data_IF_452244964982
#
_entry.id   IF_452244964982
#
_cell.length_a   1.000
_cell.length_b   1.000
_cell.length_c   1.000
_cell.angle_alpha   90.00
_cell.angle_beta   90.00
_cell.angle_gamma   90.00
#
_symmetry.space_group_name_H-M   'P 1'
#
loop_
_entity.id
_entity.type
_entity.pdbx_description
1 polymer ?
#
# COMPACT_ATOMS: atom_id res chain seq x y z
N UNK A 1 9.30 -34.12 -40.90
CA UNK A 1 10.28 -33.65 -39.34
C UNK A 1 10.43 -32.14 -39.87
N UNK A 2 8.93 -31.53 -39.55
CA UNK A 2 8.77 -30.08 -39.63
C UNK A 2 9.58 -29.90 -38.20
N UNK A 3 10.10 -28.08 -39.02
CA UNK A 3 11.69 -27.52 -38.05
C UNK A 3 10.88 -26.41 -36.99
N UNK A 4 9.75 -26.64 -36.60
CA UNK A 4 9.24 -25.66 -36.12
C UNK A 4 8.30 -25.86 -34.64
N UNK A 5 9.05 -26.59 -33.63
CA UNK A 5 8.68 -27.09 -31.77
C UNK A 5 9.75 -26.88 -30.95
N UNK A 6 10.37 -25.80 -30.03
CA UNK A 6 8.54 -25.87 -29.10
C UNK A 6 8.27 -24.77 -29.29
N UNK A 7 6.83 -24.03 -28.66
CA UNK A 7 7.01 -23.14 -27.60
C UNK A 7 7.56 -23.05 -26.42
N UNK A 8 8.38 -21.98 -26.19
CA UNK A 8 9.44 -22.62 -25.56
C UNK A 8 8.85 -23.00 -23.90
N UNK A 9 9.79 -23.98 -23.44
CA UNK A 9 9.68 -24.01 -21.84
C UNK A 9 8.87 -23.85 -20.93
N UNK A 10 9.77 -22.35 -20.97
CA UNK A 10 9.34 -21.05 -20.50
C UNK A 10 7.82 -20.47 -20.90
N UNK A 11 7.03 -20.67 -22.15
CA UNK A 11 6.00 -19.95 -22.06
C UNK A 11 5.03 -21.08 -21.90
N UNK A 12 5.40 -22.46 -21.85
CA UNK A 12 4.66 -23.54 -21.10
C UNK A 12 4.61 -23.66 -19.83
N UNK A 13 5.50 -23.18 -19.40
CA UNK A 13 5.91 -23.43 -17.60
C UNK A 13 4.65 -21.82 -17.03
N UNK A 14 4.89 -20.63 -17.87
CA UNK A 14 4.06 -19.82 -17.97
C UNK A 14 2.57 -19.74 -17.72
N UNK A 15 2.10 -20.56 -19.18
CA UNK A 15 0.74 -20.42 -19.55
C UNK A 15 0.15 -21.63 -18.16
N UNK A 16 0.99 -22.83 -17.62
CA UNK A 16 0.79 -24.11 -16.45
C UNK A 16 0.74 -23.46 -15.45
N UNK A 17 1.12 -21.90 -14.71
CA UNK A 17 1.21 -21.34 -13.65
C UNK A 17 0.10 -20.71 -13.62
N UNK A 18 0.02 -19.92 -14.66
CA UNK A 18 -1.98 -19.05 -15.16
C UNK A 18 -2.80 -19.74 -14.89
N UNK A 19 -2.91 -20.88 -15.05
CA UNK A 19 -3.61 -22.09 -15.37
C UNK A 19 -4.10 -21.93 -13.99
N UNK A 20 -3.38 -22.88 -13.28
CA UNK A 20 -2.99 -23.52 -12.09
C UNK A 20 -3.45 -21.98 -10.69
N UNK A 21 -3.09 -20.69 -11.12
CA UNK A 21 -3.55 -19.82 -10.59
C UNK A 21 -5.02 -19.57 -10.74
N UNK A 22 -5.88 -19.25 -12.03
CA UNK A 22 -7.43 -19.19 -12.54
C UNK A 22 -7.86 -19.97 -11.64
N UNK A 23 -7.52 -21.58 -11.60
CA UNK A 23 -8.12 -22.33 -10.94
C UNK A 23 -8.63 -22.38 -9.56
N UNK A 24 -7.27 -22.24 -8.70
CA UNK A 24 -6.94 -22.07 -7.52
C UNK A 24 -8.23 -20.58 -6.91
N UNK A 25 -8.00 -19.37 -7.71
CA UNK A 25 -8.96 -18.53 -7.34
C UNK A 25 -10.25 -18.85 -7.83
N UNK A 26 -10.46 -19.53 -8.83
CA UNK A 26 -11.87 -19.99 -8.96
C UNK A 26 -12.52 -20.84 -7.72
N UNK A 27 -11.74 -21.71 -7.69
CA UNK A 27 -12.44 -22.53 -6.65
C UNK A 27 -12.52 -22.11 -4.76
N UNK A 28 -11.69 -21.25 -4.64
CA UNK A 28 -11.84 -19.73 -3.42
C UNK A 28 -12.85 -19.30 -3.97
N UNK A 29 -13.55 -18.31 -4.88
CA UNK A 29 -14.85 -17.72 -5.41
C UNK A 29 -15.99 -18.66 -5.09
N UNK A 30 -15.68 -19.82 -5.71
CA UNK A 30 -17.00 -20.76 -5.51
C UNK A 30 -17.33 -21.41 -4.33
N UNK A 31 -16.45 -21.26 -3.47
CA UNK A 31 -16.52 -21.76 -1.85
C UNK A 31 -17.03 -20.35 -1.13
N UNK A 32 -16.52 -19.20 -1.86
CA UNK A 32 -17.37 -17.81 -0.98
C UNK A 32 -18.41 -17.55 -1.56
N UNK A 33 -19.27 -18.26 -2.97
CA UNK A 33 -20.55 -17.76 -2.92
C UNK A 33 -21.47 -18.85 -2.89
N UNK A 34 -21.09 -20.03 -2.94
CA UNK A 34 -21.87 -21.07 -3.07
C UNK A 34 -22.57 -21.90 -4.18
N UNK A 35 -21.97 -22.73 -4.91
CA UNK A 35 -22.59 -23.21 -5.90
C UNK A 35 -24.05 -24.71 -5.51
N UNK A 36 -24.91 -24.45 -6.01
CA UNK A 36 -26.36 -25.04 -5.35
C UNK A 36 -25.80 -26.53 -5.37
N UNK A 37 -26.82 -27.00 -4.44
CA UNK A 37 -27.09 -28.51 -4.23
C UNK A 37 -25.82 -29.61 -3.55
N UNK A 38 -26.16 -30.01 -2.51
CA UNK A 38 -25.46 -31.58 -2.14
C UNK A 38 -24.38 -31.66 -0.67
N UNK A 39 -25.25 -31.61 0.34
CA UNK A 39 -24.78 -32.35 1.38
C UNK A 39 -23.35 -32.35 1.42
N UNK A 40 -22.75 -31.35 2.06
CA UNK A 40 -21.19 -31.47 3.10
C UNK A 40 -21.31 -30.07 3.47
N UNK A 41 -21.43 -30.41 4.86
CA UNK A 41 -21.33 -29.31 6.40
C UNK A 41 -20.13 -28.26 6.13
N UNK A 42 -19.28 -28.29 4.96
CA UNK A 42 -18.46 -27.38 4.90
C UNK A 42 -18.79 -25.76 4.64
N UNK A 43 -18.33 -25.08 5.14
CA UNK A 43 -18.21 -23.53 4.91
C UNK A 43 -19.42 -22.90 4.31
N UNK A 44 -20.00 -22.11 4.65
CA UNK A 44 -21.27 -21.01 3.86
C UNK A 44 -20.66 -19.95 4.34
N UNK A 45 -19.90 -18.83 3.21
CA UNK A 45 -19.79 -17.96 3.78
C UNK A 45 -20.33 -16.36 3.00
N UNK A 46 -21.37 -17.05 2.77
CA UNK A 46 -22.51 -16.34 2.16
C UNK A 46 -22.97 -15.18 2.98
N UNK A 47 -23.39 -15.39 4.59
CA UNK A 47 -23.84 -14.11 5.42
C UNK A 47 -23.52 -12.90 5.60
N UNK A 48 -21.97 -13.12 5.27
CA UNK A 48 -20.95 -11.84 5.67
C UNK A 48 -21.33 -10.81 4.87
N UNK A 49 -21.39 -11.42 3.36
CA UNK A 49 -21.31 -10.63 2.46
C UNK A 49 -22.64 -9.87 2.07
N UNK A 50 -22.80 -8.55 1.98
CA UNK A 50 -23.80 -7.87 1.41
C UNK A 50 -24.33 -8.22 0.21
N UNK A 51 -25.73 -8.05 -0.44
CA UNK A 51 -26.30 -8.47 -1.34
C UNK A 51 -25.60 -8.12 -2.70
N UNK A 52 -24.95 -6.99 -2.92
CA UNK A 52 -24.56 -6.06 -3.73
C UNK A 52 -22.95 -7.39 -3.79
N UNK A 53 -22.49 -7.20 -2.91
CA UNK A 53 -21.09 -8.48 -3.19
C UNK A 53 -21.09 -9.43 -3.42
N UNK A 54 -22.76 -9.86 -2.98
CA UNK A 54 -22.75 -11.27 -4.12
C UNK A 54 -22.87 -11.57 -5.30
N UNK A 55 -23.88 -10.43 -5.66
CA UNK A 55 -23.97 -10.38 -7.25
C UNK A 55 -22.71 -10.22 -7.91
N UNK A 56 -21.76 -9.29 -7.52
CA UNK A 56 -20.91 -8.97 -8.10
C UNK A 56 -19.49 -10.48 -8.19
N UNK A 57 -19.40 -11.32 -6.81
CA UNK A 57 -18.84 -12.16 -7.12
C UNK A 57 -19.50 -13.16 -7.87
N UNK A 58 -20.66 -13.41 -8.25
CA UNK A 58 -21.37 -14.21 -9.22
C UNK A 58 -20.75 -13.88 -10.52
N UNK A 59 -20.73 -12.41 -10.83
CA UNK A 59 -20.71 -12.49 -12.35
C UNK A 59 -19.17 -12.61 -12.84
N UNK A 60 -18.38 -12.37 -11.81
CA UNK A 60 -17.07 -12.37 -12.22
C UNK A 60 -16.64 -13.76 -12.00
N UNK A 61 -17.46 -14.82 -11.23
CA UNK A 61 -16.86 -16.28 -11.54
C UNK A 61 -18.03 -16.78 -13.07
N UNK A 62 -18.71 -16.19 -13.10
CA UNK A 62 -19.38 -16.74 -14.62
C UNK A 62 -18.33 -16.24 -15.90
N UNK A 63 -17.87 -15.19 -15.35
CA UNK A 63 -16.52 -14.48 -16.68
C UNK A 63 -15.11 -15.31 -16.47
N UNK A 64 -15.26 -15.84 -15.48
CA UNK A 64 -13.97 -16.51 -15.60
C UNK A 64 -14.62 -18.26 -16.17
N UNK A 65 -15.10 -18.49 -15.50
CA UNK A 65 -16.08 -20.18 -16.25
C UNK A 65 -16.15 -19.98 -17.64
N UNK A 66 -16.60 -18.85 -18.32
CA UNK A 66 -17.14 -18.87 -19.64
C UNK A 66 -15.52 -18.86 -20.31
N UNK A 67 -14.82 -18.30 -19.83
CA UNK A 67 -13.43 -18.34 -20.40
C UNK A 67 -12.96 -19.65 -20.21
N UNK A 68 -13.18 -20.43 -19.41
CA UNK A 68 -12.24 -22.03 -19.15
C UNK A 68 -12.95 -22.54 -20.18
N UNK A 69 -14.78 -22.56 -20.91
CA UNK A 69 -15.35 -23.10 -21.47
C UNK A 69 -15.04 -22.66 -22.86
N UNK A 70 -14.62 -21.48 -23.33
CA UNK A 70 -14.21 -21.39 -24.48
C UNK A 70 -12.56 -21.77 -24.79
N UNK A 71 -12.50 -22.29 -23.92
CA UNK A 71 -10.57 -23.00 -24.51
C UNK A 71 -10.61 -24.51 -24.61
N UNK A 72 -11.95 -24.97 -23.86
CA UNK A 72 -12.17 -26.37 -24.01
C UNK A 72 -12.75 -26.58 -25.51
N UNK A 73 -13.34 -25.71 -26.57
CA UNK A 73 -14.01 -26.16 -27.77
C UNK A 73 -13.53 -26.47 -28.77
N UNK A 74 -12.08 -25.78 -29.05
CA UNK A 74 -11.44 -25.85 -30.97
C UNK A 74 -9.91 -26.03 -30.45
N UNK A 75 -9.64 -26.78 -31.50
CA UNK A 75 -8.08 -26.88 -31.70
C UNK A 75 -7.93 -25.12 -32.70
N UNK A 76 -7.41 -24.72 -31.47
CA UNK A 76 -7.39 -22.87 -31.57
C UNK A 76 -5.71 -22.78 -32.45
N UNK A 77 -5.98 -21.76 -33.24
CA UNK A 77 -4.60 -21.41 -33.98
C UNK A 77 -3.37 -20.79 -32.58
N UNK A 78 -2.27 -20.31 -32.86
CA UNK A 78 -1.51 -20.30 -31.69
C UNK A 78 -1.77 -18.50 -31.30
N UNK A 79 -2.17 -17.54 -32.36
CA UNK A 79 -3.14 -16.14 -31.79
C UNK A 79 -4.22 -16.06 -31.05
N UNK A 80 -5.18 -17.27 -31.20
CA UNK A 80 -6.16 -17.47 -30.62
C UNK A 80 -6.05 -17.87 -29.23
N UNK A 81 -4.76 -18.70 -28.79
CA UNK A 81 -4.53 -19.38 -27.93
C UNK A 81 -4.02 -17.83 -27.03
N UNK A 82 -3.36 -17.31 -27.44
CA UNK A 82 -2.73 -16.01 -26.45
C UNK A 82 -3.70 -15.01 -26.02
N UNK A 83 -4.61 -14.92 -27.25
CA UNK A 83 -6.00 -13.92 -26.53
C UNK A 83 -6.90 -14.94 -25.66
N UNK A 84 -6.89 -16.15 -25.30
CA UNK A 84 -7.88 -16.46 -24.54
C UNK A 84 -6.67 -16.79 -22.97
N UNK A 85 -5.70 -16.99 -23.33
CA UNK A 85 -5.05 -16.96 -21.69
C UNK A 85 -4.80 -15.41 -21.24
N UNK A 86 -4.59 -14.73 -22.57
CA UNK A 86 -4.93 -13.13 -22.07
C UNK A 86 -6.25 -12.49 -21.13
N UNK A 87 -7.55 -13.29 -22.31
CA UNK A 87 -8.61 -13.40 -21.26
C UNK A 87 -8.85 -13.68 -19.99
N UNK A 88 -8.01 -15.31 -20.06
CA UNK A 88 -8.85 -15.92 -18.22
C UNK A 88 -8.09 -15.24 -17.63
N UNK A 89 -6.19 -14.21 -17.81
CA UNK A 89 -5.80 -13.90 -16.93
C UNK A 89 -6.43 -12.69 -16.45
N UNK A 90 -6.84 -11.82 -17.36
CA UNK A 90 -7.98 -10.67 -16.92
C UNK A 90 -8.83 -11.09 -16.23
N UNK A 91 -9.86 -11.86 -16.11
CA UNK A 91 -11.11 -12.35 -15.62
C UNK A 91 -10.62 -13.05 -14.38
N UNK A 92 -9.18 -13.49 -14.06
CA UNK A 92 -8.60 -13.86 -13.15
C UNK A 92 -8.23 -12.96 -11.88
N UNK A 93 -7.67 -11.79 -12.47
CA UNK A 93 -7.07 -10.53 -11.44
C UNK A 93 -8.24 -9.91 -10.81
N UNK A 94 -9.41 -10.05 -12.04
CA UNK A 94 -10.20 -9.43 -11.59
C UNK A 94 -11.00 -9.36 -10.62
N UNK A 95 -11.44 -11.28 -10.47
CA UNK A 95 -11.65 -12.19 -9.19
C UNK A 95 -10.95 -11.92 -7.95
N UNK A 96 -9.79 -12.07 -8.47
CA UNK A 96 -8.53 -11.89 -7.05
C UNK A 96 -8.80 -10.74 -6.78
N UNK A 97 -8.63 -9.59 -7.38
CA UNK A 97 -8.84 -7.81 -6.78
C UNK A 97 -10.05 -8.33 -6.04
N UNK A 98 -10.98 -8.57 -6.43
CA UNK A 98 -12.34 -8.73 -5.42
C UNK A 98 -12.53 -9.38 -4.72
N UNK A 99 -12.03 -10.37 -4.39
CA UNK A 99 -11.38 -11.23 -3.21
C UNK A 99 -10.97 -10.55 -2.04
N UNK A 100 -9.39 -9.97 -2.58
CA UNK A 100 -8.88 -9.01 -2.05
C UNK A 100 -9.55 -8.42 -1.25
N UNK A 101 -10.48 -7.42 -1.46
CA UNK A 101 -10.83 -5.94 -1.59
C UNK A 101 -12.17 -6.53 -0.09
N UNK A 102 -12.77 -8.17 -0.40
CA UNK A 102 -13.40 -8.56 0.60
C UNK A 102 -13.20 -9.03 2.12
N UNK A 103 -11.63 -9.24 2.13
CA UNK A 103 -10.72 -9.87 3.31
C UNK A 103 -10.89 -9.02 3.90
N UNK A 104 -10.87 -7.20 3.60
CA UNK A 104 -11.37 -6.18 4.99
C UNK A 104 -12.69 -6.44 6.02
N UNK A 105 -13.50 -6.95 5.32
CA UNK A 105 -15.15 -7.43 5.16
C UNK A 105 -15.55 -8.35 5.84
N UNK A 106 -14.36 -9.66 6.42
CA UNK A 106 -14.90 -11.01 7.06
C UNK A 106 -14.32 -11.07 8.08
N UNK A 107 -15.21 -11.88 9.10
CA UNK A 107 -14.70 -11.79 10.26
C UNK A 107 -13.77 -13.04 10.67
N UNK A 108 -12.99 -12.96 12.12
CA UNK A 108 -12.05 -14.20 12.02
C UNK A 108 -12.58 -15.88 11.60
N UNK A 109 -13.75 -15.92 11.78
CA UNK A 109 -13.87 -17.43 11.26
C UNK A 109 -14.22 -17.85 10.10
N UNK A 110 -14.62 -17.00 9.58
CA UNK A 110 -14.48 -16.69 7.78
C UNK A 110 -12.65 -16.85 7.29
N UNK A 111 -12.47 -16.04 7.41
CA UNK A 111 -10.94 -15.85 7.72
C UNK A 111 -10.05 -17.10 7.57
N UNK A 112 -10.58 -17.82 8.91
CA UNK A 112 -9.78 -18.65 9.45
C UNK A 112 -10.07 -20.00 8.45
N UNK A 113 -11.20 -20.31 7.95
CA UNK A 113 -11.96 -20.98 7.30
C UNK A 113 -10.76 -21.21 5.45
N UNK A 114 -11.28 -19.29 5.15
CA UNK A 114 -10.33 -19.54 3.66
C UNK A 114 -8.73 -19.77 4.29
N UNK A 115 -8.34 -19.51 5.43
CA UNK A 115 -6.93 -19.99 5.66
C UNK A 115 -6.28 -21.14 4.68
N UNK A 116 -7.16 -22.11 5.68
CA UNK A 116 -7.18 -23.64 5.68
C UNK A 116 -7.19 -24.24 3.91
N UNK A 117 -8.06 -23.12 2.61
CA UNK A 117 -8.88 -23.60 1.65
C UNK A 117 -7.81 -22.82 0.56
N UNK A 118 -6.89 -21.64 1.08
CA UNK A 118 -5.90 -21.05 0.43
C UNK A 118 -4.75 -22.14 0.31
N UNK A 119 -4.87 -22.92 -1.40
CA UNK A 119 -3.61 -23.37 -1.82
C UNK A 119 -2.26 -22.35 -2.73
N UNK A 120 -0.93 -23.39 -2.30
CA UNK A 120 -0.04 -22.46 -2.51
C UNK A 120 -0.26 -21.53 -3.92
N UNK A 121 -0.80 -22.10 -4.74
CA UNK A 121 -1.01 -20.99 -5.66
C UNK A 121 -1.70 -19.65 -5.68
N UNK A 122 -2.23 -19.50 -4.67
CA UNK A 122 -3.00 -18.26 -4.27
C UNK A 122 -2.02 -18.13 -2.43
N UNK A 123 -0.88 -17.69 -3.02
CA UNK A 123 -0.03 -17.42 -1.90
C UNK A 123 -0.32 -15.61 -1.43
N UNK A 124 -0.55 -14.93 -2.56
CA UNK A 124 -0.65 -13.50 -1.79
C UNK A 124 -1.87 -13.57 -1.19
N UNK A 125 -3.08 -14.41 -1.29
CA UNK A 125 -4.04 -14.02 -0.74
C UNK A 125 -4.12 -14.58 0.80
N UNK A 126 -3.09 -15.39 1.08
CA UNK A 126 -2.75 -16.49 1.91
C UNK A 126 -1.91 -15.43 2.73
N UNK A 127 -1.45 -14.74 2.58
CA UNK A 127 -0.49 -13.79 3.23
C UNK A 127 -1.13 -12.45 3.62
N UNK A 128 -2.31 -11.98 2.66
CA UNK A 128 -3.37 -11.14 3.38
C UNK A 128 -4.30 -11.47 4.18
N UNK A 129 -4.80 -12.85 4.63
CA UNK A 129 -5.62 -13.41 5.19
C UNK A 129 -4.84 -13.62 6.67
N UNK A 130 -3.54 -14.40 6.50
CA UNK A 130 -2.57 -13.74 8.09
C UNK A 130 -2.22 -12.44 8.73
N UNK A 131 -2.02 -11.28 7.92
CA UNK A 131 -1.93 -10.20 7.91
C UNK A 131 -3.56 -9.68 8.50
N UNK A 132 -4.31 -10.04 7.93
CA UNK A 132 -5.90 -9.54 8.74
C UNK A 132 -6.14 -10.64 9.77
N UNK A 133 -5.74 -11.75 10.10
CA UNK A 133 -6.01 -12.59 11.21
C UNK A 133 -5.17 -11.65 12.68
N UNK A 134 -4.23 -11.69 12.06
CA UNK A 134 -3.03 -10.75 12.96
C UNK A 134 -3.56 -8.99 13.13
N UNK A 135 -3.76 -8.60 12.37
CA UNK A 135 -5.14 -7.25 12.57
C UNK A 135 -6.10 -7.39 13.44
N UNK A 136 -6.68 -8.32 13.66
CA UNK A 136 -7.61 -8.69 14.51
C UNK A 136 -7.75 -9.55 15.79
N UNK A 137 -6.10 -9.98 15.98
CA UNK A 137 -5.67 -10.55 17.13
C UNK A 137 -5.40 -9.38 18.44
N UNK A 138 -6.08 -9.64 19.85
CA UNK A 138 -5.61 -8.51 20.63
C UNK A 138 -4.59 -9.17 21.33
N UNK A 139 -3.59 -9.91 21.05
CA UNK A 139 -2.73 -10.22 21.78
C UNK A 139 -1.36 -10.69 20.96
N UNK A 140 -0.32 -9.67 21.16
CA UNK A 140 0.53 -9.92 20.39
C UNK A 140 2.30 -10.22 21.55
N UNK A 141 3.19 -10.65 21.20
CA UNK A 141 4.03 -11.19 21.92
C UNK A 141 4.70 -9.82 22.75
N UNK A 142 5.17 -9.76 23.67
CA UNK A 142 5.93 -8.60 24.22
C UNK A 142 7.13 -8.76 23.82
N UNK A 143 7.95 -9.50 23.25
CA UNK A 143 8.80 -9.60 23.28
C UNK A 143 10.01 -8.59 22.19
N UNK A 144 10.77 -7.84 23.55
CA UNK A 144 11.65 -6.56 22.47
C UNK A 144 12.31 -7.24 22.15
N UNK A 145 13.37 -6.82 20.69
CA UNK A 145 14.50 -7.23 20.06
C UNK A 145 15.88 -6.50 20.59
N UNK A 146 16.68 -6.87 20.42
CA UNK A 146 17.97 -6.15 20.78
C UNK A 146 18.56 -5.90 19.33
N UNK A 147 19.04 -3.97 19.08
CA UNK A 147 19.60 -4.14 17.78
C UNK A 147 20.84 -3.08 18.60
N UNK A 148 22.37 -3.58 18.14
CA UNK A 148 23.53 -2.82 17.77
C UNK A 148 23.18 -2.02 16.88
N UNK A 149 23.79 -0.60 17.12
CA UNK A 149 23.64 0.66 16.43
C UNK A 149 24.75 1.15 16.42
N UNK A 150 24.73 1.57 14.91
CA UNK A 150 25.97 2.02 14.11
C UNK A 150 26.47 3.45 14.75
N UNK A 151 25.87 4.11 14.98
CA UNK A 151 26.54 5.45 15.80
C UNK A 151 25.68 5.51 16.80
N UNK A 152 26.00 6.75 17.73
CA UNK A 152 25.24 7.10 19.50
C UNK A 152 23.75 7.41 18.61
N UNK A 153 22.81 7.62 19.33
CA UNK A 153 21.90 8.03 19.07
C UNK A 153 21.96 9.22 19.39
N UNK A 154 20.52 10.42 18.53
CA UNK A 154 20.88 11.47 18.71
C UNK A 154 19.43 12.09 19.31
N UNK A 155 19.19 13.51 20.07
CA UNK A 155 18.31 13.92 20.31
C UNK A 155 16.89 14.11 19.01
N UNK A 156 15.68 13.78 19.04
CA UNK A 156 15.23 13.58 18.18
C UNK A 156 15.24 12.72 16.95
N UNK A 157 15.83 12.08 16.95
CA UNK A 157 16.32 11.23 15.66
C UNK A 157 14.86 9.86 15.57
N UNK A 158 14.59 10.09 14.32
CA UNK A 158 13.47 9.42 13.52
C UNK A 158 14.24 8.05 13.30
N UNK A 159 15.11 8.09 12.63
CA UNK A 159 15.54 6.92 11.89
C UNK A 159 17.27 6.58 12.65
N UNK A 160 17.45 5.35 12.81
CA UNK A 160 18.50 4.68 12.95
C UNK A 160 18.81 3.63 12.36
N UNK A 161 20.33 3.49 11.94
CA UNK A 161 20.93 2.29 11.37
C UNK A 161 21.65 1.24 12.11
N UNK A 162 21.05 0.33 11.93
CA UNK A 162 22.35 -0.91 13.42
C UNK A 162 22.17 -2.56 12.44
N UNK A 163 22.21 -3.40 13.45
CA UNK A 163 22.41 -4.46 13.35
C UNK A 163 21.60 -5.43 14.13
N UNK A 164 20.75 -6.69 13.94
CA UNK A 164 20.39 -8.02 14.27
C UNK A 164 20.82 -9.19 13.81
N UNK A 165 21.43 -9.77 14.98
CA UNK A 165 21.51 -11.40 14.32
C UNK A 165 22.54 -11.32 12.37
N UNK A 166 23.04 -10.61 12.50
CA UNK A 166 23.91 -10.11 10.94
C UNK A 166 23.24 -9.14 10.32
N UNK A 167 22.08 -9.38 10.38
CA UNK A 167 21.30 -8.13 9.30
C UNK A 167 21.36 -7.00 9.80
N UNK A 168 21.88 -6.01 8.72
CA UNK A 168 21.35 -4.75 8.52
C UNK A 168 19.93 -4.30 8.56
N UNK A 169 19.81 -3.58 10.01
CA UNK A 169 18.33 -3.07 9.63
C UNK A 169 18.19 -1.32 10.33
N UNK A 170 17.01 -0.85 9.92
CA UNK A 170 16.49 0.78 10.36
C UNK A 170 15.47 0.60 11.61
N UNK A 171 15.96 1.16 12.09
CA UNK A 171 14.78 1.79 13.20
C UNK A 171 14.18 3.36 13.32
N UNK A 172 12.56 3.03 13.09
CA UNK A 172 12.13 3.85 13.08
C UNK A 172 11.41 4.52 14.56
N UNK A 173 12.15 5.43 15.06
CA UNK A 173 11.17 6.25 16.32
C UNK A 173 10.11 6.51 16.41
N UNK A 174 9.14 5.93 17.55
CA UNK A 174 8.20 6.93 17.46
C UNK A 174 8.53 7.19 19.36
N UNK A 175 8.16 9.04 19.92
CA UNK A 175 8.26 8.97 20.71
C UNK A 175 6.81 9.60 21.71
N UNK A 176 6.62 9.20 22.40
CA UNK A 176 5.48 9.33 23.40
C UNK A 176 6.18 10.36 24.94
N UNK A 177 4.94 11.01 25.11
CA UNK A 177 5.26 11.62 26.74
C UNK A 177 5.08 11.12 27.46
N UNK A 178 5.81 11.58 28.87
CA UNK A 178 5.29 10.83 30.19
C UNK A 178 3.83 10.43 30.59
N UNK A 179 3.39 8.95 30.50
CA UNK A 179 1.88 8.47 30.14
C UNK A 179 1.99 8.04 31.89
N UNK A 180 0.85 7.71 32.09
CA UNK A 180 0.69 6.72 33.24
C UNK A 180 0.72 5.34 32.61
N UNK A 181 1.03 3.90 33.75
CA UNK A 181 1.28 2.44 33.68
C UNK A 181 -0.03 1.94 32.71
N UNK A 182 -1.45 2.50 32.91
CA UNK A 182 -2.36 1.87 32.12
C UNK A 182 -1.83 2.15 30.23
N UNK A 183 -1.69 4.07 30.04
CA UNK A 183 -1.78 4.50 29.16
C UNK A 183 -0.47 3.66 28.18
N UNK A 184 0.59 3.56 29.20
CA UNK A 184 1.83 2.65 28.37
C UNK A 184 1.80 1.41 28.46
N UNK A 185 1.01 0.81 28.60
CA UNK A 185 0.93 -0.66 28.00
C UNK A 185 0.07 -0.50 27.37
N UNK A 186 -1.12 0.23 27.46
CA UNK A 186 -2.17 0.22 25.93
C UNK A 186 -1.12 0.58 24.83
N UNK A 187 -0.15 1.50 24.94
CA UNK A 187 0.54 1.88 23.91
C UNK A 187 1.84 0.77 23.14
N UNK A 188 2.03 -0.60 24.19
CA UNK A 188 3.01 -1.38 24.12
C UNK A 188 2.62 -2.27 23.55
N UNK A 189 1.06 -2.69 24.04
CA UNK A 189 0.49 -3.45 22.61
C UNK A 189 -0.07 -3.35 21.85
N UNK A 190 -0.02 -1.77 21.18
CA UNK A 190 -0.50 -1.27 20.01
C UNK A 190 0.66 -1.68 19.11
N UNK A 191 1.96 -1.35 19.96
CA UNK A 191 3.38 -1.63 19.18
C UNK A 191 3.38 -2.73 18.64
N UNK A 192 3.80 -3.57 19.87
CA UNK A 192 3.54 -4.87 19.62
C UNK A 192 2.80 -5.55 18.45
N UNK A 193 1.69 -5.26 18.56
CA UNK A 193 0.27 -5.41 17.35
C UNK A 193 1.22 -5.11 15.94
N UNK A 194 1.17 -3.96 16.01
CA UNK A 194 1.85 -3.17 14.37
C UNK A 194 2.92 -4.14 14.08
N UNK A 195 4.06 -4.23 15.46
CA UNK A 195 5.47 -5.30 14.79
C UNK A 195 5.44 -6.17 14.41
N UNK A 196 4.12 -6.87 14.72
CA UNK A 196 3.70 -8.38 14.41
C UNK A 196 3.06 -8.45 13.13
N UNK A 197 2.59 -7.37 12.50
CA UNK A 197 1.73 -7.17 11.50
C UNK A 197 2.77 -6.81 10.02
N UNK A 198 4.06 -6.38 10.83
CA UNK A 198 5.34 -5.59 10.00
C UNK A 198 6.16 -7.26 9.70
N UNK A 199 6.22 -8.36 10.78
CA UNK A 199 6.97 -9.48 10.52
C UNK A 199 5.85 -10.52 9.59
N UNK A 200 4.52 -10.00 9.33
CA UNK A 200 4.19 -10.95 8.55
C UNK A 200 4.88 -10.84 7.37
N UNK A 201 4.80 -12.32 6.31
CA UNK A 201 5.17 -11.66 5.05
C UNK A 201 3.72 -10.94 4.19
N UNK A 202 4.71 -10.49 3.32
CA UNK A 202 3.50 -9.21 2.47
C UNK A 202 4.22 -9.41 0.80
N UNK A 203 3.45 -9.14 0.07
CA UNK A 203 3.49 -8.85 -1.54
C UNK A 203 4.77 -7.25 -1.60
N UNK A 204 5.40 -7.22 -2.14
CA UNK A 204 6.54 -6.16 -2.78
C UNK A 204 5.42 -4.62 -3.00
N UNK A 205 4.37 -5.32 -3.80
CA UNK A 205 3.40 -4.00 -3.58
C UNK A 205 2.79 -3.16 -2.52
N UNK A 206 2.79 -3.79 -1.33
CA UNK A 206 2.73 -3.21 -0.21
C UNK A 206 4.02 -1.88 0.18
N UNK A 207 4.75 -1.88 -0.52
CA UNK A 207 5.62 -1.32 -0.08
C UNK A 207 6.19 -1.07 1.09
N UNK A 208 6.42 -1.99 1.90
CA UNK A 208 6.82 -1.85 3.38
C UNK A 208 7.96 -2.61 3.21
N UNK A 209 9.03 -2.30 4.60
CA UNK A 209 10.31 -2.84 4.75
C UNK A 209 9.63 -4.14 5.94
N UNK A 210 10.43 -5.41 5.40
CA UNK A 210 10.05 -6.50 6.59
C UNK A 210 10.14 -5.92 7.90
N UNK A 211 9.64 -6.24 8.52
CA UNK A 211 9.55 -6.15 9.89
C UNK A 211 10.51 -7.41 10.66
N UNK A 212 11.41 -7.35 11.52
CA UNK A 212 11.89 -8.12 12.69
C UNK A 212 10.93 -8.02 14.11
N UNK A 213 10.91 -6.86 14.41
CA UNK A 213 9.93 -6.60 16.02
C UNK A 213 10.02 -5.28 15.84
N UNK A 214 10.31 -5.15 17.29
CA UNK A 214 10.32 -3.39 17.87
C UNK A 214 10.97 -3.36 19.65
N UNK A 215 11.29 -2.71 19.82
CA UNK A 215 11.88 -2.24 21.17
C UNK A 215 11.50 -1.16 21.63
N UNK A 216 12.29 -0.71 23.26
CA UNK A 216 11.93 -0.15 23.79
C UNK A 216 12.96 0.85 23.87
N UNK A 217 13.27 2.27 24.03
CA UNK A 217 14.42 2.87 24.19
C UNK A 217 14.14 4.06 25.14
N UNK A 218 14.75 4.71 26.43
CA UNK A 218 14.68 5.68 26.96
C UNK A 218 15.37 6.96 27.22
N UNK A 219 16.70 6.44 26.62
CA UNK A 219 17.87 7.63 26.04
C UNK A 219 18.09 8.80 25.83
N UNK A 220 16.69 8.91 25.12
CA UNK A 220 16.88 10.61 25.43
C UNK A 220 15.11 10.80 24.94
N UNK A 221 14.36 10.55 25.95
CA UNK A 221 13.02 10.52 26.45
C UNK A 221 12.25 9.08 25.86
N UNK A 222 11.58 8.83 26.26
CA UNK A 222 10.08 7.61 26.24
C UNK A 222 9.60 7.39 25.01
N UNK A 223 10.55 6.13 24.01
CA UNK A 223 10.27 5.81 22.92
C UNK A 223 10.07 4.48 22.43
N UNK A 224 9.24 4.02 21.49
CA UNK A 224 9.21 2.85 20.96
C UNK A 224 10.19 2.94 19.53
N UNK A 225 11.09 1.58 18.80
CA UNK A 225 11.28 1.78 17.42
C UNK A 225 11.04 0.64 16.80
N UNK A 226 10.08 0.94 15.92
CA UNK A 226 9.63 -0.41 14.72
C UNK A 226 11.50 -0.63 14.00
N UNK A 227 11.95 -2.14 13.60
CA UNK A 227 12.74 -2.92 13.60
C UNK A 227 12.79 -3.41 11.98
N UNK A 228 13.28 -2.90 10.97
CA UNK A 228 12.65 -3.01 9.41
C UNK A 228 14.49 -4.12 9.17
N UNK A 229 13.98 -5.22 8.11
CA UNK A 229 15.31 -5.41 7.27
C UNK A 229 15.16 -4.54 6.33
N UNK A 230 17.09 -4.16 6.24
CA UNK A 230 17.37 -3.08 5.64
C UNK A 230 17.64 -4.49 4.11
N UNK A 231 17.24 -4.01 2.95
CA UNK A 231 17.05 -5.17 1.49
C UNK A 231 18.70 -5.13 1.37
N UNK A 232 19.12 -6.12 0.87
CA UNK A 232 20.59 -6.84 0.83
C UNK A 232 21.57 -5.88 -0.28
N UNK A 233 20.96 -5.50 -1.36
CA UNK A 233 21.27 -4.72 -2.31
C UNK A 233 20.88 -3.04 -1.79
N UNK A 234 20.30 -2.51 -0.50
CA UNK A 234 20.95 -1.57 0.03
C UNK A 234 21.34 -1.59 1.30
N UNK A 235 22.44 -1.81 1.47
CA UNK A 235 23.42 -2.71 2.39
C UNK A 235 24.29 -1.27 2.00
N UNK A 236 24.74 -0.34 3.04
CA UNK A 236 25.51 1.05 2.35
C UNK A 236 24.97 2.10 2.34
N UNK A 237 23.58 2.37 1.46
CA UNK A 237 22.71 3.19 1.35
C UNK A 237 21.97 3.59 2.19
N UNK A 238 21.69 4.91 2.39
CA UNK A 238 20.91 5.50 3.61
C UNK A 238 19.82 5.97 3.09
N UNK A 239 19.17 6.12 4.22
CA UNK A 239 17.69 6.27 4.04
C UNK A 239 17.20 7.57 4.11
N UNK A 240 16.55 8.21 3.59
CA UNK A 240 15.98 9.55 3.03
C UNK A 240 14.29 9.45 3.01
N UNK A 241 13.70 10.70 3.46
CA UNK A 241 12.20 10.68 3.26
C UNK A 241 12.11 10.99 2.60
N UNK A 242 11.19 11.27 1.73
CA UNK A 242 10.50 11.93 0.12
C UNK A 242 10.46 13.51 0.30
N UNK A 243 9.39 13.84 1.35
CA UNK A 243 9.89 15.74 1.52
C UNK A 243 11.53 16.12 2.19
N UNK A 244 12.09 15.48 2.34
CA UNK A 244 13.32 15.78 2.33
C UNK A 244 13.97 15.86 0.83
N UNK A 245 13.47 14.96 -0.13
CA UNK A 245 13.88 14.96 -1.67
C UNK A 245 13.30 16.09 -2.56
N UNK A 246 11.78 16.37 -2.17
CA UNK A 246 11.38 16.85 -3.28
C UNK A 246 12.17 18.48 -3.40
N UNK A 247 11.87 19.04 -4.33
CA UNK A 247 12.42 19.82 -5.37
C UNK A 247 14.21 20.33 -4.62
N UNK A 248 14.70 19.23 -4.51
CA UNK A 248 16.63 19.71 -4.29
C UNK A 248 17.13 18.80 -5.43
N UNK A 249 16.66 17.40 -5.47
CA UNK A 249 16.54 16.80 -6.56
C UNK A 249 16.29 17.25 -8.29
N UNK A 250 16.69 16.82 -9.74
CA UNK A 250 15.74 16.16 -10.91
C UNK A 250 15.61 15.34 -10.48
N UNK A 251 14.06 14.84 -11.03
CA UNK A 251 13.69 13.45 -11.40
C UNK A 251 12.72 13.77 -12.30
N UNK A 252 12.75 12.93 -13.45
CA UNK A 252 12.15 12.48 -14.72
C UNK A 252 10.83 12.75 -14.48
N UNK A 253 10.00 12.85 -15.58
CA UNK A 253 8.49 12.77 -14.97
C UNK A 253 7.64 11.41 -15.27
N UNK A 254 8.24 10.13 -16.17
CA UNK A 254 8.02 8.75 -15.97
C UNK A 254 8.45 8.46 -14.34
N UNK A 255 9.45 8.64 -13.71
CA UNK A 255 9.97 8.41 -12.47
C UNK A 255 9.22 9.16 -11.58
N UNK A 256 8.44 9.74 -11.90
CA UNK A 256 7.69 11.05 -11.02
C UNK A 256 6.09 9.78 -10.99
N UNK A 257 5.63 9.48 -11.96
CA UNK A 257 4.36 8.69 -12.20
C UNK A 257 4.30 7.37 -11.75
N UNK A 258 5.36 6.67 -11.79
CA UNK A 258 5.91 5.14 -11.41
C UNK A 258 5.58 5.50 -9.67
N UNK A 259 6.30 6.40 -9.10
CA UNK A 259 6.82 6.45 -7.79
C UNK A 259 4.76 6.69 -7.53
N UNK A 260 4.04 7.57 -7.94
CA UNK A 260 2.63 8.05 -7.80
C UNK A 260 1.91 6.94 -7.30
N UNK A 261 2.09 5.58 -8.79
CA UNK A 261 1.20 4.39 -8.73
C UNK A 261 2.03 3.78 -7.43
N UNK A 262 2.81 3.55 -7.72
CA UNK A 262 3.62 2.90 -6.41
C UNK A 262 2.95 3.08 -4.86
N UNK A 263 2.73 4.50 -4.82
CA UNK A 263 2.56 4.59 -3.63
C UNK A 263 1.14 4.26 -3.09
N UNK A 264 0.05 4.70 -4.25
CA UNK A 264 -1.17 4.15 -4.64
C UNK A 264 -1.10 3.14 -4.34
N UNK A 265 -0.57 2.12 -5.10
CA UNK A 265 -0.71 0.91 -5.08
C UNK A 265 -0.76 0.09 -3.40
N UNK A 266 0.39 0.53 -2.72
CA UNK A 266 0.67 0.16 -1.58
C UNK A 266 -0.43 0.76 -0.98
N UNK A 267 -1.19 2.07 -0.77
CA UNK A 267 -2.53 2.39 -0.07
C UNK A 267 -3.46 1.49 -0.08
N UNK A 268 -3.81 0.96 -1.57
CA UNK A 268 -4.68 -0.19 -1.83
C UNK A 268 -4.86 -1.34 -1.22
N UNK A 269 -3.18 -2.37 -1.20
CA UNK A 269 -2.63 -2.93 -0.66
C UNK A 269 -3.31 -3.31 1.11
N UNK A 270 -2.65 -2.18 1.88
CA UNK A 270 -3.17 -1.55 2.80
C UNK A 270 -4.67 -1.87 3.44
N UNK A 271 -5.75 -1.38 2.80
CA UNK A 271 -6.89 -1.20 2.68
C UNK A 271 -7.45 -2.56 2.23
N UNK A 272 -7.00 -3.24 1.71
CA UNK A 272 -7.64 -4.36 1.34
C UNK A 272 -7.48 -5.40 2.40
N UNK A 273 -6.82 -4.69 3.14
CA UNK A 273 -6.23 -6.38 4.55
C UNK A 273 -6.99 -5.69 5.58
N UNK A 274 -8.07 -4.50 5.57
CA UNK A 274 -8.20 -3.43 6.43
C UNK A 274 -7.49 -2.65 7.37
N UNK A 275 -5.72 -2.39 7.32
CA UNK A 275 -5.07 -1.53 7.65
C UNK A 275 -5.04 -0.20 6.91
N UNK A 276 -5.14 0.87 7.96
CA UNK A 276 -5.06 1.90 8.23
C UNK A 276 -3.94 2.47 7.98
N UNK A 277 -3.52 3.38 7.17
CA UNK A 277 -1.93 3.99 7.29
C UNK A 277 -2.30 5.29 8.66
N UNK A 278 -3.35 5.71 8.22
CA UNK A 278 -3.46 7.12 9.25
C UNK A 278 -2.28 8.43 9.54
N UNK A 279 -1.54 8.68 8.84
CA UNK A 279 -0.37 8.90 8.87
C UNK A 279 0.26 9.63 7.12
N UNK A 280 -0.50 9.30 6.01
CA UNK A 280 0.30 9.26 5.54
C UNK A 280 0.26 10.74 4.83
N UNK A 281 1.61 10.84 4.30
CA UNK A 281 2.31 11.82 3.89
C UNK A 281 3.81 11.49 3.17
N UNK A 282 4.56 12.95 2.74
CA UNK A 282 6.19 12.67 1.74
C UNK A 282 7.05 12.50 3.16
N UNK A 283 6.49 12.43 4.48
CA UNK A 283 7.72 12.51 5.56
C UNK A 283 7.73 10.94 5.93
N UNK A 284 6.52 10.14 5.30
CA UNK A 284 6.34 8.73 5.75
C UNK A 284 6.72 8.13 4.31
N UNK A 285 7.12 8.70 3.68
CA UNK A 285 7.64 7.59 2.61
C UNK A 285 9.18 7.74 2.47
N UNK A 286 9.59 6.27 2.24
CA UNK A 286 11.11 6.38 2.54
C UNK A 286 12.05 6.10 1.13
N UNK A 287 13.37 6.34 0.98
CA UNK A 287 13.57 6.57 -0.15
C UNK A 287 15.17 6.23 0.14
N UNK A 288 15.86 4.43 -0.37
CA UNK A 288 17.74 5.06 -0.30
C UNK A 288 17.98 5.35 -1.02
N UNK A 289 19.00 6.34 -0.96
CA UNK A 289 20.36 6.38 -1.77
C UNK A 289 21.53 6.40 -1.74
N UNK A 290 22.70 5.72 -2.52
CA UNK A 290 23.59 5.75 -2.52
C UNK A 290 24.36 6.88 -3.22
N UNK A 291 25.92 6.74 -2.77
CA UNK A 291 26.87 7.91 -3.75
C UNK A 291 27.98 6.94 -4.37
N UNK A 292 27.83 5.56 -4.52
CA UNK A 292 28.64 4.54 -5.14
C UNK A 292 28.03 4.85 -6.59
N UNK A 293 28.84 5.41 -7.61
CA UNK A 293 28.95 5.20 -8.88
C UNK A 293 28.64 3.99 -9.37
N UNK A 294 28.96 2.93 -9.07
CA UNK A 294 28.89 1.55 -9.80
C UNK A 294 28.00 1.01 -10.60
N UNK A 295 26.70 2.20 -10.92
CA UNK A 295 25.27 1.71 -11.62
C UNK A 295 25.50 2.05 -12.74
N UNK A 296 25.78 3.77 -13.52
CA UNK A 296 25.58 4.66 -14.38
C UNK A 296 26.62 5.05 -15.22
N UNK A 297 26.87 3.71 -16.32
CA UNK A 297 28.06 3.72 -17.25
C UNK A 297 27.73 5.32 -17.91
N UNK A 298 28.45 6.74 -17.43
CA UNK A 298 28.01 7.97 -18.45
C UNK A 298 28.20 9.12 -16.97
N UNK A 299 29.65 9.50 -17.15
CA UNK A 299 29.95 10.85 -17.09
C UNK A 299 30.66 11.15 -16.40
N UNK A 300 31.67 12.55 -16.63
CA UNK A 300 32.33 13.47 -16.50
C UNK A 300 32.77 13.95 -15.04
N UNK A 301 33.86 13.58 -14.59
CA UNK A 301 34.35 14.35 -13.25
C UNK A 301 33.95 15.75 -12.62
N UNK A 302 33.65 15.89 -11.60
CA UNK A 302 33.43 17.28 -10.62
C UNK A 302 32.16 17.28 -10.18
N UNK A 303 31.55 16.16 -9.42
CA UNK A 303 30.58 15.90 -8.30
C UNK A 303 29.48 15.09 -8.43
N UNK A 304 29.82 14.14 -7.14
CA UNK A 304 28.90 13.25 -7.21
C UNK A 304 27.67 12.81 -6.58
N UNK A 305 26.65 13.48 -7.65
CA UNK A 305 25.27 13.44 -7.24
C UNK A 305 24.66 12.37 -7.04
N UNK A 306 24.11 12.38 -5.31
CA UNK A 306 23.51 10.75 -4.67
C UNK A 306 22.72 10.19 -5.67
N UNK A 307 22.39 8.93 -5.85
CA UNK A 307 21.26 8.38 -6.90
C UNK A 307 20.98 7.70 -6.04
N UNK A 308 19.54 7.60 -6.18
CA UNK A 308 18.00 7.78 -5.47
C UNK A 308 17.56 6.67 -5.34
N UNK A 309 16.99 5.70 -5.08
CA UNK A 309 16.32 4.69 -5.85
C UNK A 309 14.79 5.12 -5.60
N UNK A 310 14.19 5.85 -6.47
CA UNK A 310 12.56 5.83 -6.57
C UNK A 310 12.07 4.93 -7.18
N UNK A 311 12.56 3.56 -8.12
CA UNK A 311 12.18 2.51 -7.98
C UNK A 311 11.60 1.95 -6.48
N UNK A 312 11.69 2.00 -6.10
CA UNK A 312 11.66 0.64 -4.32
C UNK A 312 11.17 1.57 -3.37
N UNK A 313 10.07 2.48 -3.38
CA UNK A 313 9.75 3.57 -2.27
C UNK A 313 9.49 2.48 -1.53
N UNK A 314 9.65 3.21 0.40
CA UNK A 314 8.60 2.52 1.55
C UNK A 314 8.26 2.99 2.30
N UNK A 315 6.92 2.05 2.70
CA UNK A 315 5.93 3.56 3.71
C UNK A 315 6.60 3.13 4.68
N UNK A 316 6.34 3.91 5.96
CA UNK A 316 6.52 4.10 6.84
C UNK A 316 6.21 5.24 7.89
N UNK A 317 6.10 5.09 9.20
CA UNK A 317 4.86 6.23 10.32
C UNK A 317 3.85 5.50 10.42
N UNK A 318 3.47 4.28 10.84
CA UNK A 318 2.80 3.19 11.07
C UNK A 318 2.38 3.53 12.59
N UNK A 319 2.93 4.65 13.23
CA UNK A 319 2.62 4.88 14.80
C UNK A 319 1.28 5.39 14.74
N UNK A 320 0.64 5.77 14.12
CA UNK A 320 -0.87 6.19 14.13
C UNK A 320 -1.49 4.95 13.65
N UNK A 321 -0.97 4.04 12.54
CA UNK A 321 -1.84 3.09 12.12
C UNK A 321 -2.10 1.90 12.95
N UNK A 322 -3.43 1.21 12.56
CA UNK A 322 -4.43 0.73 13.27
C UNK A 322 -5.63 -0.37 12.45
N UNK A 323 -6.40 -1.63 12.88
CA UNK A 323 -7.63 -1.39 12.40
C UNK A 323 -8.41 -0.39 11.58
N UNK A 324 -8.95 -0.83 10.57
CA UNK A 324 -10.36 -0.01 10.51
C UNK A 324 -11.54 -0.12 11.74
N UNK A 325 -11.98 -1.40 12.54
CA UNK A 325 -12.43 -1.27 13.51
C UNK A 325 -12.17 -0.86 15.00
N UNK A 326 -10.67 -0.80 14.95
CA UNK A 326 -10.03 0.43 15.92
C UNK A 326 -10.50 1.76 16.69
N UNK A 327 -11.15 1.69 18.07
CA UNK A 327 -11.35 3.19 18.25
C UNK A 327 -10.67 4.48 18.19
N UNK A 328 -10.77 5.60 17.62
CA UNK A 328 -10.36 6.72 17.03
C UNK A 328 -9.39 7.27 18.97
N UNK A 329 -8.48 7.07 18.63
CA UNK A 329 -7.57 8.10 19.77
C UNK A 329 -8.39 9.80 20.16
N UNK A 330 -8.76 9.48 21.16
CA UNK A 330 -9.66 11.13 21.56
C UNK A 330 -8.68 12.15 21.72
N UNK A 331 -7.20 11.95 21.84
CA UNK A 331 -6.47 13.23 21.56
C UNK A 331 -6.46 14.17 20.50
N UNK A 332 -7.04 14.96 20.60
CA UNK A 332 -6.94 16.03 19.60
C UNK A 332 -5.31 16.52 19.00
N UNK A 333 -4.91 16.05 18.21
CA UNK A 333 -2.92 15.98 17.50
C UNK A 333 -3.69 17.82 16.77
N UNK A 334 -2.56 18.74 17.41
CA UNK A 334 -2.75 20.08 17.17
C UNK A 334 -1.63 20.02 16.52
N UNK A 335 -0.85 19.51 15.62
CA UNK A 335 0.44 19.05 15.08
C UNK A 335 0.08 19.87 13.34
N UNK A 336 0.38 21.13 13.35
CA UNK A 336 0.17 21.92 12.01
C UNK A 336 0.67 21.07 10.69
N UNK A 337 2.04 20.63 10.89
CA UNK A 337 2.29 20.13 9.77
C UNK A 337 1.68 18.73 9.52
N UNK A 338 1.24 18.16 10.38
CA UNK A 338 0.41 16.83 10.40
C UNK A 338 -1.29 17.43 9.58
N UNK A 339 -1.57 18.01 9.80
CA UNK A 339 -2.78 18.49 9.89
C UNK A 339 -3.18 19.43 8.24
N UNK A 340 -2.36 19.87 8.04
CA UNK A 340 -2.28 19.93 6.02
C UNK A 340 -2.55 18.59 5.21
N UNK A 341 -2.16 17.42 5.88
CA UNK A 341 -2.45 16.20 4.97
C UNK A 341 -3.79 15.80 5.50
N UNK A 342 -4.57 16.04 6.85
CA UNK A 342 -5.91 15.76 6.83
C UNK A 342 -6.77 15.93 5.96
N UNK A 343 -8.03 15.14 6.15
CA UNK A 343 -9.34 14.90 5.47
C UNK A 343 -10.09 16.36 6.47
N UNK A 344 -10.96 17.09 5.69
CA UNK A 344 -11.24 18.34 6.29
C UNK A 344 -12.32 17.83 7.18
N UNK A 345 -13.33 16.68 7.40
CA UNK A 345 -14.20 15.99 8.41
C UNK A 345 -14.02 15.84 10.13
N UNK A 346 -12.09 15.74 9.68
CA UNK A 346 -11.31 15.53 10.88
C UNK A 346 -9.99 16.45 11.46
N UNK A 347 -10.14 17.73 10.39
CA UNK A 347 -9.55 18.38 11.44
C UNK A 347 -9.76 19.24 12.67
N UNK A 348 -9.07 18.90 13.52
CA UNK A 348 -9.72 19.33 14.91
C UNK A 348 -10.81 18.55 15.56
N UNK A 349 -11.07 17.20 15.04
CA UNK A 349 -12.51 16.41 15.30
C UNK A 349 -11.99 15.28 15.29
N UNK A 350 -12.16 14.30 16.24
CA UNK A 350 -11.92 12.75 16.82
C UNK A 350 -12.92 12.20 15.97
N UNK A 351 -13.38 12.52 14.86
CA UNK A 351 -14.06 11.47 14.32
C UNK A 351 -13.98 10.23 14.16
N UNK A 352 -14.83 8.93 13.80
CA UNK A 352 -14.25 7.84 13.26
C UNK A 352 -13.06 7.95 12.39
N UNK A 353 -12.45 7.02 12.04
CA UNK A 353 -11.50 7.34 10.69
C UNK A 353 -11.87 6.13 9.82
N UNK A 354 -11.81 6.68 8.63
CA UNK A 354 -12.53 5.79 7.28
C UNK A 354 -11.10 5.64 6.15
N UNK A 355 -11.25 5.16 5.42
CA UNK A 355 -10.83 5.21 4.18
C UNK A 355 -10.20 6.17 3.30
N UNK A 356 -11.41 6.92 3.12
CA UNK A 356 -11.60 8.38 2.72
C UNK A 356 -10.38 9.53 2.89
N UNK A 357 -10.40 8.91 4.53
CA UNK A 357 -9.28 10.20 5.21
C UNK A 357 -7.76 9.80 4.67
N UNK A 358 -7.63 8.50 4.22
CA UNK A 358 -6.47 7.72 4.00
C UNK A 358 -6.24 8.25 2.60
N UNK A 359 -7.02 8.17 1.93
CA UNK A 359 -7.19 8.43 0.43
C UNK A 359 -7.52 9.98 0.35
N UNK A 360 -7.92 10.73 1.01
CA UNK A 360 -7.28 11.89 0.88
C UNK A 360 -6.25 12.69 1.11
N UNK A 361 -5.15 11.83 2.21
CA UNK A 361 -4.00 12.07 2.03
C UNK A 361 -3.40 11.89 1.48
N UNK A 362 -3.37 10.76 0.85
CA UNK A 362 -2.98 10.44 -0.24
C UNK A 362 -2.92 11.09 -1.56
N UNK A 363 -4.30 11.62 -2.16
CA UNK A 363 -4.51 12.65 -2.87
C UNK A 363 -3.16 14.05 -3.09
N UNK A 364 -2.92 14.30 -1.64
CA UNK A 364 -1.97 14.99 -1.32
C UNK A 364 -0.81 14.55 -1.63
N UNK A 365 0.24 13.68 -0.73
CA UNK A 365 1.33 13.27 -1.21
C UNK A 365 1.12 13.05 -3.32
N UNK A 366 0.03 12.25 -3.68
CA UNK A 366 0.56 12.38 -4.88
C UNK A 366 0.74 13.85 -5.44
N UNK A 367 0.04 14.97 -5.20
CA UNK A 367 0.28 16.48 -5.68
C UNK A 367 1.59 16.94 -5.57
N UNK A 368 2.28 16.43 -4.52
CA UNK A 368 3.66 16.92 -3.91
C UNK A 368 4.75 16.40 -5.22
N UNK A 369 3.91 15.02 -5.28
CA UNK A 369 5.31 14.14 -6.21
C UNK A 369 4.60 14.52 -7.81
N UNK A 370 3.74 14.90 -8.38
CA UNK A 370 3.56 15.56 -9.28
C UNK A 370 4.11 16.92 -9.61
N UNK A 371 4.08 17.99 -8.71
CA UNK A 371 4.77 18.90 -8.60
C UNK A 371 6.37 19.13 -8.08
N UNK A 372 6.84 18.07 -7.88
CA UNK A 372 7.62 17.78 -7.08
C UNK A 372 8.23 18.68 -6.14
N UNK A 373 7.36 19.22 -5.19
CA UNK A 373 7.47 20.20 -4.53
C UNK A 373 6.80 19.64 -3.17
N UNK A 374 7.15 19.84 -1.98
CA UNK A 374 6.64 20.19 -0.28
C UNK A 374 5.12 20.57 -0.55
N UNK A 375 3.69 20.06 -0.17
CA UNK A 375 2.87 20.78 0.52
C UNK A 375 2.93 22.47 0.79
N UNK A 376 3.84 22.27 1.87
CA UNK A 376 3.96 23.45 2.84
C UNK A 376 4.82 25.02 1.91
N UNK A 377 6.01 24.06 0.55
CA UNK A 377 5.99 25.04 -0.31
C UNK A 377 5.61 25.69 -1.71
N UNK A 378 3.89 25.00 -1.31
CA UNK A 378 3.34 25.41 -2.24
C UNK A 378 2.49 26.73 -1.81
N UNK A 379 2.55 27.06 -0.51
CA UNK A 379 1.43 28.25 0.30
C UNK A 379 2.27 29.58 -0.45
N UNK A 380 1.91 30.71 -1.24
CA UNK A 380 1.85 31.31 -1.72
C UNK A 380 2.46 32.63 -0.72
N UNK A 381 1.65 32.71 1.24
CA UNK A 381 2.23 33.22 2.19
C UNK A 381 3.85 32.59 2.62
N UNK A 382 4.19 32.08 2.15
CA UNK A 382 5.80 31.03 2.67
C UNK A 382 5.21 31.42 4.56
N UNK A 383 4.13 30.38 4.36
CA UNK A 383 3.63 30.34 5.97
C UNK A 383 3.81 28.78 5.88
N UNK A 384 3.84 27.84 5.23
CA UNK A 384 3.52 26.61 5.07
C UNK A 384 2.17 26.03 5.30
N UNK A 385 1.13 27.09 4.89
CA UNK A 385 -0.04 26.66 5.71
C UNK A 385 -0.35 27.35 6.73
N UNK A 386 0.51 27.43 8.01
CA UNK A 386 -0.03 27.64 9.23
C UNK A 386 -0.78 28.81 10.03
N UNK A 387 -1.03 29.14 8.90
CA UNK A 387 -2.54 30.67 9.41
C UNK A 387 -3.78 29.81 8.95
N UNK A 388 -3.88 28.69 8.07
CA UNK A 388 -5.23 28.00 7.57
C UNK A 388 -5.85 27.41 9.06
N UNK A 389 -6.88 28.15 9.20
CA UNK A 389 -8.01 27.76 10.22
C UNK A 389 -9.11 26.83 9.95
N UNK A 390 -9.23 26.88 8.71
CA UNK A 390 -10.51 26.36 8.11
C UNK A 390 -9.87 25.34 7.04
N UNK A 391 -10.01 24.11 7.35
CA UNK A 391 -9.52 23.00 6.40
C UNK A 391 -10.21 23.16 4.93
N UNK A 392 -11.38 23.60 4.87
CA UNK A 392 -12.01 23.50 3.51
C UNK A 392 -11.61 25.20 2.42
N UNK A 393 -11.08 25.70 3.17
CA UNK A 393 -10.21 26.61 2.45
C UNK A 393 -8.74 26.28 1.58
N UNK A 394 -8.50 25.03 2.70
CA UNK A 394 -6.88 24.41 1.87
C UNK A 394 -7.46 23.95 0.24
N UNK A 395 -8.24 22.64 0.94
CA UNK A 395 -9.05 21.96 0.35
C UNK A 395 -9.45 22.95 -1.16
N UNK A 396 -10.03 23.93 -0.74
CA UNK A 396 -10.43 24.61 -2.53
C UNK A 396 -9.08 25.40 -2.82
N UNK A 397 -8.48 25.64 -2.31
CA UNK A 397 -7.23 26.01 -2.90
C UNK A 397 -6.68 24.93 -3.97
N UNK A 398 -6.45 23.84 -3.01
CA UNK A 398 -6.01 22.66 -3.80
C UNK A 398 -6.55 22.45 -5.48
N UNK A 399 -7.88 22.31 -4.99
CA UNK A 399 -8.51 21.85 -6.20
C UNK A 399 -9.02 23.01 -7.20
N UNK A 400 -8.98 24.29 -6.95
CA UNK A 400 -8.98 25.50 -7.80
C UNK A 400 -7.87 25.98 -8.07
N UNK A 401 -6.49 26.27 -7.81
CA UNK A 401 -5.31 26.73 -7.74
C UNK A 401 -4.44 26.03 -8.16
N UNK A 402 -4.47 25.03 -7.35
CA UNK A 402 -3.08 24.15 -7.73
C UNK A 402 -3.30 22.97 -8.56
N UNK A 403 -4.68 22.25 -8.82
CA UNK A 403 -4.45 21.76 -9.90
C UNK A 403 -4.58 22.19 -11.47
N UNK A 404 -4.57 23.57 -11.40
CA UNK A 404 -4.11 23.88 -12.96
C UNK A 404 -3.00 23.90 -13.17
N UNK A 405 -1.95 24.20 -12.28
CA UNK A 405 -0.34 24.45 -11.98
C UNK A 405 0.12 22.67 -12.37
N UNK A 406 -0.65 21.48 -11.49
CA UNK A 406 -0.76 20.36 -11.30
C UNK A 406 -1.01 19.64 -12.99
N UNK A 407 -1.94 19.88 -13.68
CA UNK A 407 -2.57 19.68 -14.68
C UNK A 407 -1.30 20.16 -15.87
N UNK A 408 -0.54 21.52 -15.39
CA UNK A 408 0.11 21.61 -16.51
C UNK A 408 1.93 21.43 -16.48
N UNK A 409 2.28 20.40 -15.23
CA UNK A 409 3.23 20.05 -14.83
C UNK A 409 3.43 18.82 -15.22
N UNK A 410 2.15 17.77 -14.93
CA UNK A 410 2.07 16.55 -15.21
C UNK A 410 1.43 16.34 -16.26
N UNK A 411 0.44 16.80 -16.84
CA UNK A 411 -0.85 16.16 -17.99
C UNK A 411 -1.76 15.92 -17.10
N UNK A 412 -2.97 16.29 -17.54
CA UNK A 412 -4.62 16.24 -17.37
C UNK A 412 -5.42 15.03 -16.34
N UNK A 413 -4.37 13.86 -17.16
CA UNK A 413 -4.56 12.64 -16.56
C UNK A 413 -4.42 12.60 -15.03
N UNK A 414 -2.77 12.75 -14.80
CA UNK A 414 -2.45 12.91 -13.61
C UNK A 414 -3.07 13.91 -12.74
N UNK A 415 -3.59 14.69 -12.97
CA UNK A 415 -4.09 16.21 -12.10
C UNK A 415 -6.14 15.35 -11.90
N UNK A 416 -6.37 14.51 -12.86
CA UNK A 416 -7.78 14.17 -12.78
C UNK A 416 -7.66 12.92 -11.77
N UNK A 417 -6.63 12.16 -11.84
CA UNK A 417 -6.32 11.52 -11.20
C UNK A 417 -6.33 11.65 -9.46
N UNK A 418 -5.19 12.56 -9.24
CA UNK A 418 -4.94 13.43 -8.21
C UNK A 418 -6.40 14.50 -7.67
N UNK A 419 -7.51 15.12 -8.27
CA UNK A 419 -9.05 15.35 -8.03
C UNK A 419 -10.09 14.47 -7.50
N UNK A 420 -9.54 12.84 -8.08
CA UNK A 420 -10.85 11.72 -7.45
C UNK A 420 -10.23 11.36 -6.57
N UNK A 421 -9.09 12.07 -5.94
CA UNK A 421 -8.26 11.94 -4.53
C UNK A 421 -9.22 12.63 -3.44
N UNK A 422 -8.84 14.09 -3.92
CA UNK A 422 -9.21 15.03 -3.31
C UNK A 422 -10.67 15.80 -3.18
N UNK A 423 -11.60 15.14 -4.00
CA UNK A 423 -12.92 15.39 -3.77
C UNK A 423 -13.59 13.94 -4.33
N UNK A 424 -13.80 13.11 -3.32
CA UNK A 424 -14.29 11.72 -3.48
C UNK A 424 -15.56 11.72 -4.11
N UNK A 425 -16.77 12.59 -4.01
CA UNK A 425 -18.21 12.61 -4.53
C UNK A 425 -18.81 11.92 -3.25
N UNK A 426 -19.66 10.63 -4.02
CA UNK A 426 -20.23 9.58 -3.18
C UNK A 426 -19.97 8.43 -2.84
N UNK A 427 -18.48 8.58 -2.32
CA UNK A 427 -17.41 7.29 -1.96
C UNK A 427 -18.22 7.35 -0.62
N UNK A 428 -19.14 8.36 0.42
CA UNK A 428 -19.75 7.56 1.69
C UNK A 428 -20.95 6.33 1.46
N UNK A 429 -21.23 6.19 0.06
CA UNK A 429 -22.40 5.15 -0.21
C UNK A 429 -21.87 3.63 -0.63
N UNK A 430 -20.56 3.72 -1.01
CA UNK A 430 -20.08 2.58 -1.61
C UNK A 430 -19.39 1.58 -0.42
N UNK A 431 -19.70 0.60 -0.77
CA UNK A 431 -19.09 -1.05 -0.20
C UNK A 431 -17.39 -0.96 -0.16
N UNK A 432 -16.62 -1.46 0.64
CA UNK A 432 -14.89 -1.40 0.47
C UNK A 432 -14.38 -1.80 -1.08
N UNK A 433 -14.56 -2.92 -1.42
CA UNK A 433 -14.28 -3.13 -2.52
C UNK A 433 -14.96 -1.96 -3.95
N UNK A 434 -16.29 -1.41 -3.89
CA UNK A 434 -16.10 -0.05 -4.90
C UNK A 434 -15.40 1.03 -4.40
N UNK A 435 -15.48 1.64 -3.63
CA UNK A 435 -13.95 2.56 -3.25
C UNK A 435 -12.55 2.04 -3.99
N UNK A 436 -11.98 0.64 -3.61
CA UNK A 436 -11.16 0.05 -4.29
C UNK A 436 -10.98 0.01 -5.16
N UNK A 437 -12.63 -0.24 -6.75
CA UNK A 437 -12.36 -0.13 -7.65
C UNK A 437 -12.42 1.14 -8.85
N UNK A 438 -13.17 1.73 -7.69
CA UNK A 438 -13.08 3.36 -8.34
C UNK A 438 -11.46 4.03 -8.05
N UNK A 439 -11.11 3.73 -7.06
CA UNK A 439 -9.42 4.14 -6.99
C UNK A 439 -8.87 3.42 -7.98
N UNK A 440 -9.01 2.02 -8.33
CA UNK A 440 -8.24 1.45 -9.13
C UNK A 440 -8.59 2.04 -11.18
N UNK A 441 -10.17 2.31 -11.36
CA UNK A 441 -9.77 2.79 -12.29
C UNK A 441 -9.70 4.36 -12.58
N UNK A 442 -9.83 5.20 -11.75
CA UNK A 442 -9.43 6.10 -11.57
C UNK A 442 -8.20 6.99 -11.36
N UNK A 443 -7.64 6.30 -10.79
CA UNK A 443 -6.31 6.47 -10.09
C UNK A 443 -5.17 5.75 -10.55
N UNK A 444 -4.95 4.55 -10.44
CA UNK A 444 -3.83 4.12 -10.09
C UNK A 444 -3.82 3.50 -11.60
N UNK A 445 -4.69 2.87 -12.66
CA UNK A 445 -4.52 2.68 -14.01
C UNK A 445 -4.30 4.01 -14.98
N UNK A 446 -4.68 4.98 -14.64
CA UNK A 446 -3.94 6.56 -14.98
C UNK A 446 -3.03 6.94 -15.07
N UNK A 447 -2.55 6.25 -13.38
CA UNK A 447 -0.72 6.62 -13.62
C UNK A 447 -0.40 5.58 -13.79
N UNK A 448 -0.83 4.21 -14.10
CA UNK A 448 -0.09 3.11 -14.78
C UNK A 448 0.77 3.17 -16.40
N UNK A 449 -0.52 3.49 -17.33
CA UNK A 449 -0.71 3.91 -18.27
C UNK A 449 0.41 5.01 -18.94
N UNK A 450 0.32 5.73 -18.00
CA UNK A 450 1.01 7.27 -18.42
C UNK A 450 2.32 6.99 -18.19
N UNK A 451 3.58 6.53 -16.95
CA UNK A 451 4.95 5.80 -16.90
C UNK A 451 5.07 4.56 -17.87
N UNK A 452 4.23 3.84 -18.78
CA UNK A 452 4.03 3.09 -19.43
C UNK A 452 4.06 3.55 -20.74
N UNK A 453 3.87 4.54 -21.12
CA UNK A 453 3.76 5.24 -22.68
C UNK A 453 4.82 6.46 -22.09
N UNK A 454 5.08 6.81 -21.01
CA UNK A 454 6.65 7.58 -20.75
C UNK A 454 8.05 6.84 -21.07
N UNK A 455 7.80 5.43 -20.93
CA UNK A 455 8.89 4.72 -21.00
C UNK A 455 9.11 3.82 -22.22
N UNK A 456 8.09 3.97 -23.29
CA UNK A 456 8.31 3.74 -24.50
C UNK A 456 8.76 4.63 -25.62
#
# INVERSE_FOLDING_TARGET
MTRDAPSSIKDIELVDKILARANAVNDLGQSLIGGEVGEKENAVLLPFLSTKSQKQATKLLQELEGSFLASGQNALGDLEAVELITNIKQQTDSLASFLDDCISSLDTPSLRTLRKMASKAAQDLRHRIAMRLTLLTEEASPDQTRVDFDSQATPRQRLRMGHHSGDSVLVEYIYYEDIDEQTHQRLSQQVAKISALHVEPKDPSFRTLPGIGYLHDSLYGPRFGFIFKVPNDKIGWKPFLLSGILGKVKVPLETRYRLAHDICEALLQLHSIGWFHKNMKSDNVLIFSSNDQKSVNNRTEGRTEPVYDFERPYLIGFDCSRPEEAETRGTVDFDVDANIYRHPDRWGRPLRFTRQHDIYALGIVLMEIGMWRTLPSMDSAQKGFASVKDPERLRKFLLTSAMPRLAHATGSRYADAVRSCLDPGEWTNYENWEVHDSMRQKVLRPLKAAYEALAS
#
